data_IF_363121850088
#
_entry.id   IF_363121850088
#
_cell.length_a   1.000
_cell.length_b   1.000
_cell.length_c   1.000
_cell.angle_alpha   90.00
_cell.angle_beta   90.00
_cell.angle_gamma   90.00
#
_symmetry.space_group_name_H-M   'P 1'
#
loop_
_entity.id
_entity.type
_entity.pdbx_description
1 polymer ?
#
# COMPACT_ATOMS: atom_id res chain seq x y z
N UNK A 1 6.33 4.83 -1.44
CA UNK A 1 5.54 4.57 -1.32
C UNK A 1 5.06 3.44 -1.97
N UNK A 2 3.90 2.52 -1.32
CA UNK A 2 3.53 1.50 -1.52
C UNK A 2 2.38 1.33 -1.68
N UNK A 3 1.73 1.09 -2.98
CA UNK A 3 0.36 0.42 -3.33
C UNK A 3 0.18 -0.58 -3.14
N UNK A 4 -0.79 -0.96 -2.10
CA UNK A 4 -0.82 -2.76 -1.65
C UNK A 4 -2.65 -3.02 -2.17
N UNK A 5 -2.84 -3.62 -3.17
CA UNK A 5 -4.13 -4.33 -3.18
C UNK A 5 -4.24 -5.77 -2.11
N UNK A 6 -5.03 -5.40 -0.86
CA UNK A 6 -5.19 -6.63 -0.33
C UNK A 6 -6.71 -7.01 -0.58
N UNK A 7 -7.57 -7.52 -1.46
CA UNK A 7 -8.78 -7.80 -1.97
C UNK A 7 -8.95 -8.93 -1.14
N UNK A 8 -8.42 -10.10 -1.07
CA UNK A 8 -8.28 -11.20 -0.71
C UNK A 8 -7.90 -11.92 0.40
N UNK A 9 -8.99 -12.78 1.64
CA UNK A 9 -8.06 -13.05 2.44
C UNK A 9 -7.05 -13.63 2.76
N UNK A 10 -6.08 -13.70 1.39
CA UNK A 10 -5.03 -14.95 1.52
C UNK A 10 -3.42 -13.69 1.67
N UNK A 11 -2.94 -14.00 2.56
CA UNK A 11 -2.08 -13.70 2.99
C UNK A 11 -0.90 -12.66 2.86
N UNK A 12 -1.13 -11.95 2.19
CA UNK A 12 -0.30 -10.72 1.46
C UNK A 12 0.39 -9.68 2.49
N UNK A 13 -0.87 -9.84 4.08
CA UNK A 13 -0.32 -8.75 4.86
C UNK A 13 0.91 -9.01 5.62
N UNK A 14 1.58 -9.84 5.73
CA UNK A 14 2.60 -10.31 6.56
C UNK A 14 3.97 -9.88 5.53
N UNK A 15 3.72 -10.11 4.16
CA UNK A 15 4.52 -9.87 3.30
C UNK A 15 4.81 -8.27 2.90
N UNK A 16 4.32 -7.24 3.30
CA UNK A 16 3.65 -6.01 3.64
C UNK A 16 4.32 -5.91 4.42
N UNK A 17 3.43 -6.02 5.08
CA UNK A 17 4.99 -5.61 7.00
C UNK A 17 6.42 -5.92 7.05
N UNK A 18 6.85 -6.84 6.16
CA UNK A 18 8.20 -6.77 6.27
C UNK A 18 8.46 -6.08 4.96
N UNK A 19 8.14 -5.45 4.29
CA UNK A 19 8.61 -4.75 3.07
C UNK A 19 8.67 -3.56 3.61
N UNK A 20 7.30 -2.93 4.49
CA UNK A 20 7.07 -1.58 4.76
C UNK A 20 8.48 -1.48 6.02
N UNK A 21 8.31 -2.77 7.00
CA UNK A 21 9.59 -2.65 8.14
C UNK A 21 10.96 -2.51 7.32
N UNK A 22 11.32 -3.11 5.94
CA UNK A 22 12.90 -3.11 5.41
C UNK A 22 12.42 -1.61 5.15
N UNK A 23 11.77 -0.68 4.52
CA UNK A 23 11.79 0.59 3.79
C UNK A 23 11.88 1.35 5.08
N UNK A 24 11.75 1.38 5.86
CA UNK A 24 11.30 2.31 7.50
C UNK A 24 13.31 1.98 7.79
N UNK A 25 13.53 0.55 8.32
CA UNK A 25 14.83 0.49 8.37
C UNK A 25 15.72 1.35 7.92
N UNK A 26 15.63 1.17 6.79
CA UNK A 26 16.73 1.79 5.43
C UNK A 26 16.39 3.20 6.05
N UNK A 27 15.41 3.97 6.24
CA UNK A 27 15.31 5.13 6.71
C UNK A 27 14.14 5.93 5.45
N UNK A 28 13.28 5.26 4.54
CA UNK A 28 12.67 6.12 3.88
C UNK A 28 11.16 6.21 4.31
N UNK A 29 10.77 7.68 3.79
CA UNK A 29 9.44 7.49 4.30
C UNK A 29 8.40 7.03 3.83
N UNK A 30 7.39 6.17 4.70
CA UNK A 30 6.63 5.04 3.69
C UNK A 30 5.19 5.59 3.73
N UNK A 31 4.53 5.79 2.53
CA UNK A 31 2.85 5.63 2.28
C UNK A 31 2.21 4.98 2.01
N UNK A 32 1.20 3.65 2.55
CA UNK A 32 1.04 2.44 1.63
C UNK A 32 -0.46 2.72 1.62
N UNK A 33 -0.72 2.22 0.64
CA UNK A 33 -2.18 2.96 0.20
C UNK A 33 -2.86 1.26 -0.03
N UNK A 34 -4.01 0.96 0.72
CA UNK A 34 -4.53 -0.36 0.73
C UNK A 34 -6.20 -0.15 0.25
N UNK A 35 -6.21 -1.32 -0.72
CA UNK A 35 -7.19 -1.61 -1.39
C UNK A 35 -8.81 -1.44 -0.42
N UNK A 36 -8.67 -2.24 1.10
CA UNK A 36 -9.61 -2.88 1.72
C UNK A 36 -8.76 -2.19 3.30
N UNK A 37 -9.69 -2.06 4.04
CA UNK A 37 -9.36 -1.97 5.78
C UNK A 37 -9.15 -3.77 6.32
N UNK A 38 -9.45 -4.59 5.99
CA UNK A 38 -9.39 -5.65 6.24
C UNK A 38 -8.05 -6.31 6.69
N UNK A 39 -8.44 -7.02 8.19
CA UNK A 39 -7.51 -7.81 9.46
C UNK A 39 -6.52 -7.23 10.12
N UNK A 40 -6.84 -5.73 10.05
CA UNK A 40 -5.75 -4.92 10.80
C UNK A 40 -4.31 -4.78 10.46
N UNK A 41 -4.52 -4.92 8.96
CA UNK A 41 -2.53 -4.54 8.58
C UNK A 41 -2.55 -3.14 9.08
N UNK A 42 -3.38 -2.07 8.59
CA UNK A 42 -3.62 -0.56 8.66
C UNK A 42 -2.87 -0.27 9.66
N UNK A 43 -3.51 -1.05 10.98
CA UNK A 43 -3.17 -0.80 12.37
C UNK A 43 -1.51 -1.23 12.51
N UNK A 44 -1.38 -2.16 11.74
CA UNK A 44 0.15 -2.67 12.38
C UNK A 44 1.07 -2.02 11.15
N UNK A 45 0.72 -1.93 10.25
CA UNK A 45 1.62 -0.88 9.27
C UNK A 45 1.49 0.49 10.32
N UNK A 46 0.77 1.20 10.77
CA UNK A 46 0.88 2.53 11.03
C UNK A 46 1.73 1.97 12.17
N UNK A 47 1.78 1.06 13.34
CA UNK A 47 2.61 0.53 14.22
C UNK A 47 4.01 0.77 13.58
N UNK A 48 4.43 0.40 12.82
CA UNK A 48 5.74 0.36 12.57
C UNK A 48 6.19 1.61 11.87
N UNK A 49 5.48 2.89 11.82
CA UNK A 49 5.67 4.22 11.45
C UNK A 49 5.42 4.57 10.11
N UNK A 50 4.46 3.96 8.92
CA UNK A 50 3.90 3.99 7.86
C UNK A 50 2.47 4.88 7.99
N UNK A 51 2.67 6.03 7.28
CA UNK A 51 1.41 6.41 6.94
C UNK A 51 0.28 5.70 6.08
N UNK A 52 -1.04 5.64 6.56
CA UNK A 52 -1.71 4.36 5.89
C UNK A 52 -2.80 5.64 5.07
N UNK A 53 -3.58 5.10 4.03
CA UNK A 53 -4.90 5.52 3.02
C UNK A 53 -5.35 4.20 2.60
N UNK A 54 -6.46 4.51 3.14
CA UNK A 54 -7.68 3.61 2.71
C UNK A 54 -8.59 3.94 2.12
N UNK A 55 -8.58 2.88 0.72
CA UNK A 55 -9.10 3.79 -0.43
C UNK A 55 -10.88 3.09 -0.39
N UNK A 56 -11.11 1.99 0.20
CA UNK A 56 -12.48 1.54 0.51
C UNK A 56 -13.09 0.72 -0.89
N UNK A 57 -12.62 0.25 -1.29
CA UNK A 57 -13.15 -0.28 -2.89
C UNK A 57 -13.40 -1.53 -2.56
N UNK A 58 -14.57 -2.27 -3.47
CA UNK A 58 -14.52 -3.43 -3.33
C UNK A 58 -13.57 -4.20 -4.91
N UNK A 59 -13.17 -3.64 -5.41
CA UNK A 59 -12.13 -4.33 -6.48
C UNK A 59 -10.69 -3.70 -6.46
N UNK A 60 -9.76 -3.99 -6.60
CA UNK A 60 -7.70 -3.13 -6.96
C UNK A 60 -8.29 -2.76 -8.45
N UNK A 61 -8.77 -3.31 -8.93
CA UNK A 61 -9.25 -2.51 -10.43
C UNK A 61 -10.35 -1.93 -10.64
N UNK A 62 -10.26 -0.64 -10.30
CA UNK A 62 -11.36 0.45 -10.61
C UNK A 62 -10.80 1.56 -10.79
N UNK A 63 -10.62 2.35 -11.68
CA UNK A 63 -11.27 3.97 -12.73
C UNK A 63 -11.57 4.35 -10.88
N UNK A 64 -12.40 4.89 -9.99
CA UNK A 64 -11.91 4.94 -8.89
C UNK A 64 -10.77 4.77 -8.10
N UNK A 65 -10.28 3.52 -8.22
CA UNK A 65 -8.85 3.00 -7.10
C UNK A 65 -7.55 3.81 -7.75
N UNK A 66 -7.96 4.05 -9.66
CA UNK A 66 -6.52 4.59 -10.13
C UNK A 66 -6.83 6.07 -9.91
N UNK A 67 -7.90 6.69 -9.86
CA UNK A 67 -8.02 8.29 -9.44
C UNK A 67 -7.54 8.50 -8.02
N UNK A 68 -7.96 7.86 -7.34
CA UNK A 68 -7.11 8.12 -6.02
C UNK A 68 -5.68 7.78 -5.90
N UNK A 69 -5.40 6.59 -5.98
CA UNK A 69 -4.00 6.57 -5.60
C UNK A 69 -3.13 7.49 -6.82
N UNK A 70 -3.68 8.32 -7.95
CA UNK A 70 -2.58 9.11 -8.47
C UNK A 70 -3.55 10.20 -7.81
N UNK A 71 -4.02 10.75 -7.33
CA UNK A 71 -4.24 11.89 -5.91
C UNK A 71 -2.76 11.57 -4.62
N UNK A 72 -3.10 10.33 -4.24
CA UNK A 72 -2.25 10.42 -3.17
C UNK A 72 -0.37 10.79 -4.07
N UNK A 73 -0.40 10.04 -5.60
CA UNK A 73 0.86 10.25 -5.96
C UNK A 73 1.39 12.07 -5.91
N UNK A 74 0.42 12.82 -6.46
CA UNK A 74 0.70 14.01 -6.84
C UNK A 74 0.62 14.58 -5.48
N UNK A 75 0.33 14.81 -4.28
CA UNK A 75 -0.07 14.96 -3.19
C UNK A 75 0.98 14.26 -2.38
N UNK A 76 1.48 13.37 -2.05
CA UNK A 76 2.64 12.90 -1.30
C UNK A 76 4.29 12.86 -2.11
N UNK A 77 4.56 13.19 -3.67
CA UNK A 77 5.18 12.99 -4.71
C UNK A 77 6.48 12.06 -4.35
N UNK A 78 5.85 10.82 -4.44
CA UNK A 78 6.98 9.78 -3.84
C UNK A 78 8.04 9.75 -5.23
N UNK A 79 9.12 9.45 -4.33
CA UNK A 79 10.45 8.82 -5.33
C UNK A 79 10.20 7.24 -6.07
N UNK A 80 9.18 6.93 -5.56
CA UNK A 80 9.37 5.34 -5.88
C UNK A 80 8.11 4.62 -5.83
N UNK A 81 7.36 3.88 -6.79
CA UNK A 81 5.87 3.38 -6.65
C UNK A 81 5.71 2.01 -6.66
N UNK A 82 5.25 1.33 -5.81
CA UNK A 82 5.58 0.06 -5.76
C UNK A 82 4.11 -0.75 -5.63
N UNK A 83 3.70 -1.35 -6.77
CA UNK A 83 2.40 -2.04 -6.99
C UNK A 83 2.41 -3.16 -6.51
N UNK A 84 1.32 -3.69 -5.16
CA UNK A 84 1.48 -5.38 -4.78
C UNK A 84 0.07 -6.24 -4.76
N UNK A 85 0.08 -6.99 -5.70
CA UNK A 85 -1.03 -7.15 -6.21
C UNK A 85 -1.40 -9.02 -5.44
N UNK A 86 -2.25 -9.81 -5.92
CA UNK A 86 -2.49 -11.13 -5.26
C UNK A 86 -1.30 -12.10 -5.89
N UNK A 87 -0.89 -11.40 -6.98
CA UNK A 87 0.02 -12.69 -8.19
C UNK A 87 1.35 -12.07 -8.12
N UNK A 88 2.01 -10.39 -8.23
CA UNK A 88 2.78 -9.90 -8.58
C UNK A 88 2.95 -8.70 -7.67
N UNK A 89 4.17 -8.27 -7.33
CA UNK A 89 4.69 -6.79 -7.48
C UNK A 89 5.32 -6.28 -8.26
N UNK A 90 5.31 -4.98 -8.71
CA UNK A 90 5.78 -4.23 -9.75
C UNK A 90 6.23 -3.08 -9.17
N UNK A 91 7.48 -2.80 -9.32
CA UNK A 91 8.21 -1.27 -9.30
C UNK A 91 8.25 -0.18 -10.40
N UNK A 92 7.85 0.70 -9.94
CA UNK A 92 7.20 2.06 -10.95
C UNK A 92 8.23 2.80 -10.28
N UNK A 93 9.49 3.33 -11.13
CA UNK A 93 10.17 4.12 -10.83
C UNK A 93 10.24 5.56 -11.89
#
# INVERSE_FOLDING_TARGET
>A
MLVAGDCVPVGNGRQIELAVAGLIAVGHRVCVALVSSGSGLSTRLQALGASVRILNSKSSISLSVTAKVADIIRNERPQTVIGWGVETAGIIC
#
